data_IF_195249323924
#
_entry.id   IF_195249323924
#
_cell.length_a   1.000
_cell.length_b   1.000
_cell.length_c   1.000
_cell.angle_alpha   90.00
_cell.angle_beta   90.00
_cell.angle_gamma   90.00
#
_symmetry.space_group_name_H-M   'P 1'
#
loop_
_entity.id
_entity.type
_entity.pdbx_description
1 polymer ?
#
# COMPACT_ATOMS: atom_id res chain seq x y z
N UNK A 1 7.37 -13.61 -8.76
CA UNK A 1 8.06 -12.39 -8.30
C UNK A 1 7.04 -11.49 -8.21
N UNK A 2 6.68 -10.48 -7.39
CA UNK A 2 5.59 -9.45 -7.54
C UNK A 2 6.28 -8.37 -7.21
N UNK A 3 6.45 -7.77 -7.94
CA UNK A 3 6.59 -5.50 -7.72
C UNK A 3 5.74 -5.09 -7.46
N UNK A 4 5.80 -4.06 -6.43
CA UNK A 4 5.09 -3.28 -6.04
C UNK A 4 6.17 -1.21 -6.34
N UNK A 5 5.03 -0.58 -6.99
CA UNK A 5 5.27 0.44 -6.45
C UNK A 5 4.71 1.40 -5.43
N UNK A 6 5.33 1.87 -4.55
CA UNK A 6 4.46 3.12 -3.47
C UNK A 6 4.51 4.51 -3.90
N UNK A 7 3.71 5.22 -3.89
CA UNK A 7 4.12 6.39 -4.28
C UNK A 7 3.46 7.31 -3.04
N UNK A 8 3.55 8.17 -2.41
CA UNK A 8 3.24 9.45 -1.27
C UNK A 8 3.61 10.76 -2.00
N UNK A 9 3.81 11.34 -0.96
CA UNK A 9 4.62 12.54 -0.49
C UNK A 9 5.58 12.52 0.60
N UNK A 10 6.53 12.94 0.74
CA UNK A 10 7.57 13.03 1.68
C UNK A 10 7.12 13.56 3.03
N UNK A 11 7.15 12.41 4.09
CA UNK A 11 6.56 12.37 5.17
C UNK A 11 5.30 11.49 5.56
N UNK A 12 4.58 10.91 4.73
CA UNK A 12 3.27 10.33 4.67
C UNK A 12 3.69 8.60 4.62
N UNK A 13 5.06 8.45 5.20
CA UNK A 13 5.45 7.53 5.09
C UNK A 13 5.38 6.09 3.95
N UNK A 14 5.44 5.97 2.68
CA UNK A 14 5.56 5.27 1.80
C UNK A 14 6.55 4.26 2.32
N UNK A 15 8.14 4.70 2.94
CA UNK A 15 8.96 4.01 2.80
C UNK A 15 8.39 3.01 3.75
N UNK A 16 7.80 3.50 5.02
CA UNK A 16 7.33 2.27 6.32
C UNK A 16 6.50 2.01 6.36
N UNK A 17 5.56 2.08 4.79
CA UNK A 17 4.27 1.09 4.41
C UNK A 17 5.37 0.00 3.64
N UNK A 18 6.33 0.55 2.46
CA UNK A 18 7.08 -0.62 2.07
C UNK A 18 8.00 -1.64 2.86
N UNK A 19 8.02 -1.37 4.06
CA UNK A 19 8.98 -2.54 5.14
C UNK A 19 7.61 -2.77 6.04
N UNK A 20 6.97 -2.62 6.51
CA UNK A 20 6.24 -2.72 7.25
C UNK A 20 4.99 -4.20 6.82
N UNK A 21 5.36 -4.26 4.82
CA UNK A 21 4.66 -5.53 4.30
C UNK A 21 5.92 -6.30 3.63
N UNK A 22 7.22 -5.63 3.53
CA UNK A 22 8.19 -6.53 3.42
C UNK A 22 8.86 -7.75 4.55
N UNK A 23 8.69 -7.13 5.92
CA UNK A 23 8.26 -7.64 7.08
C UNK A 23 7.78 -8.88 7.15
N UNK A 24 6.20 -8.25 6.94
CA UNK A 24 5.08 -9.39 6.82
C UNK A 24 5.26 -10.73 6.16
N UNK A 25 5.55 -10.02 4.61
CA UNK A 25 6.15 -11.36 4.24
C UNK A 25 6.95 -12.44 4.32
N UNK A 26 7.99 -11.56 4.67
CA UNK A 26 8.92 -11.88 5.49
C UNK A 26 8.64 -13.28 6.10
N UNK A 27 7.78 -12.89 7.30
CA UNK A 27 7.56 -13.59 7.91
C UNK A 27 6.62 -15.19 7.58
N UNK A 28 6.48 -14.95 6.49
CA UNK A 28 5.56 -16.29 5.76
C UNK A 28 6.77 -17.00 4.72
N UNK A 29 7.69 -16.93 5.08
CA UNK A 29 9.44 -17.21 4.88
C UNK A 29 9.26 -16.68 2.95
N UNK A 30 8.65 -15.50 2.85
CA UNK A 30 9.28 -15.00 1.11
C UNK A 30 10.50 -14.65 1.37
N UNK A 31 11.13 -14.26 0.12
CA UNK A 31 12.30 -13.82 -0.02
C UNK A 31 11.27 -11.92 -0.27
N UNK A 32 12.37 -11.03 0.31
CA UNK A 32 11.68 -9.38 0.04
C UNK A 32 12.78 -8.78 -0.36
N UNK A 33 12.58 -7.43 -0.94
CA UNK A 33 13.19 -6.58 -1.16
C UNK A 33 12.47 -5.24 -0.82
N UNK A 34 12.66 -4.19 0.34
CA UNK A 34 12.00 -3.04 0.47
C UNK A 34 12.96 -2.24 0.24
N UNK A 35 12.91 -1.13 -0.78
CA UNK A 35 14.24 0.13 -0.93
C UNK A 35 13.21 1.50 -0.95
N UNK A 36 13.69 2.52 -0.65
CA UNK A 36 12.99 3.92 -1.21
C UNK A 36 13.87 4.27 -2.77
N UNK A 37 13.12 5.25 -3.27
CA UNK A 37 13.63 5.67 -4.45
C UNK A 37 14.48 7.08 -4.09
N UNK A 38 15.76 6.81 -4.64
CA UNK A 38 16.50 8.34 -3.93
C UNK A 38 16.30 9.22 -4.89
N UNK A 39 16.21 10.07 -4.24
CA UNK A 39 16.00 11.32 -5.13
C UNK A 39 16.16 12.66 -4.06
N UNK A 40 15.81 13.89 -4.23
CA UNK A 40 15.63 14.95 -3.63
C UNK A 40 14.53 14.95 -2.92
N UNK A 41 14.15 14.24 -1.67
CA UNK A 41 13.41 14.22 -0.66
C UNK A 41 13.34 15.46 -0.09
N UNK A 42 12.34 15.98 -0.23
CA UNK A 42 11.31 17.46 0.39
C UNK A 42 10.26 16.77 1.12
N UNK A 43 10.04 17.38 1.97
CA UNK A 43 8.63 17.17 2.84
C UNK A 43 7.74 17.68 1.88
N UNK A 44 7.02 17.15 1.53
CA UNK A 44 5.77 17.01 0.82
C UNK A 44 6.01 16.64 -0.95
N UNK A 45 7.17 16.77 -1.01
CA UNK A 45 7.40 16.60 -2.41
C UNK A 45 7.00 14.84 -2.73
N UNK A 46 7.00 14.41 -4.27
CA UNK A 46 6.28 13.26 -4.86
C UNK A 46 7.58 12.40 -4.24
N UNK A 47 7.23 11.24 -3.39
CA UNK A 47 8.18 10.10 -3.41
C UNK A 47 7.48 8.83 -3.44
N UNK A 48 8.53 7.64 -3.89
CA UNK A 48 8.36 6.33 -4.50
C UNK A 48 9.19 5.20 -3.28
N UNK A 49 8.45 4.09 -3.20
CA UNK A 49 9.19 3.20 -2.29
C UNK A 49 8.71 2.02 -3.05
N UNK A 50 9.70 0.91 -2.95
CA UNK A 50 9.41 -0.43 -4.14
C UNK A 50 9.56 -1.39 -3.04
N UNK A 51 8.55 -2.56 -3.45
CA UNK A 51 8.74 -3.43 -2.74
C UNK A 51 8.65 -4.65 -3.88
N UNK A 52 9.71 -6.00 -2.92
CA UNK A 52 9.63 -6.73 -4.48
C UNK A 52 9.35 -8.08 -3.58
N UNK A 53 8.64 -9.01 -3.73
CA UNK A 53 8.35 -10.02 -3.10
C UNK A 53 8.42 -11.95 -3.99
N UNK A 54 9.01 -12.67 -3.24
CA UNK A 54 9.39 -13.96 -4.13
C UNK A 54 9.33 -15.35 -3.30
N UNK A 55 9.13 -16.26 -3.47
CA UNK A 55 9.40 -17.57 -2.99
C UNK A 55 11.31 -17.90 -2.68
N UNK A 56 11.62 -17.35 -3.84
CA UNK A 56 13.11 -17.58 -4.78
C UNK A 56 13.68 -16.12 -4.14
N UNK A 57 15.44 -16.35 -4.14
CA UNK A 57 16.17 -15.56 -3.59
C UNK A 57 16.10 -14.44 -4.68
N UNK A 58 15.97 -12.63 -3.95
CA UNK A 58 15.77 -11.92 -5.04
C UNK A 58 16.93 -11.28 -5.47
N UNK A 59 17.92 -11.33 -6.76
CA UNK A 59 18.77 -11.43 -6.87
C UNK A 59 19.15 -9.66 -7.69
N UNK A 60 17.92 -8.55 -8.09
CA UNK A 60 17.52 -8.10 -8.76
C UNK A 60 18.02 -6.92 -8.13
N UNK A 61 18.85 -5.82 -8.60
CA UNK A 61 18.99 -4.86 -7.52
C UNK A 61 18.71 -3.78 -8.72
N UNK A 62 17.75 -3.35 -9.26
CA UNK A 62 17.40 -2.13 -10.25
C UNK A 62 16.26 -1.33 -9.54
N UNK A 63 15.66 -0.37 -9.99
CA UNK A 63 14.34 0.28 -9.62
C UNK A 63 13.69 -0.67 -10.50
N UNK A 64 12.27 -0.41 -9.95
CA UNK A 64 10.71 -1.39 -10.22
C UNK A 64 10.40 -0.62 -11.19
N UNK A 65 10.76 -0.60 -11.74
CA UNK A 65 10.29 -0.27 -13.71
C UNK A 65 8.72 -0.92 -14.13
N UNK A 66 8.67 -2.27 -14.39
CA UNK A 66 7.61 -2.59 -14.54
C UNK A 66 6.63 -3.02 -13.22
N UNK A 67 6.26 -2.40 -12.31
CA UNK A 67 5.21 -3.21 -10.96
C UNK A 67 4.03 -4.21 -12.09
N UNK A 68 3.87 -4.91 -11.12
CA UNK A 68 2.54 -5.68 -11.01
C UNK A 68 1.19 -4.85 -10.38
N UNK A 69 2.11 -3.71 -9.58
CA UNK A 69 0.72 -3.18 -8.77
C UNK A 69 1.57 -1.58 -8.29
N UNK A 70 0.66 -1.05 -7.91
CA UNK A 70 0.60 0.94 -7.32
C UNK A 70 -0.04 1.07 -6.00
N UNK A 71 0.72 1.39 -4.92
CA UNK A 71 0.04 1.89 -4.09
C UNK A 71 0.00 3.41 -4.15
N UNK A 72 -0.70 3.79 -3.62
CA UNK A 72 -1.03 5.80 -3.95
C UNK A 72 -1.55 6.21 -2.82
N UNK A 73 -0.86 6.59 -2.17
CA UNK A 73 -1.15 7.15 -0.61
C UNK A 73 -1.57 8.68 -0.29
N UNK A 74 -1.69 8.81 -1.38
CA UNK A 74 -2.07 10.54 -1.78
C UNK A 74 -2.68 10.58 -3.24
N UNK A 75 -3.94 10.43 -3.45
CA UNK A 75 -4.41 10.90 -4.59
C UNK A 75 -3.91 12.24 -5.75
N UNK A 76 -3.58 13.44 -5.15
CA UNK A 76 -3.48 14.31 -5.29
C UNK A 76 -2.08 13.96 -6.50
N UNK A 77 -1.77 13.23 -5.96
CA UNK A 77 -0.29 12.48 -6.63
C UNK A 77 -0.80 12.45 -8.34
N UNK A 78 -1.79 11.85 -8.42
CA UNK A 78 -2.40 11.56 -9.96
C UNK A 78 -2.87 12.85 -10.67
N UNK A 79 -3.04 13.78 -9.91
CA UNK A 79 -2.82 15.36 -10.93
C UNK A 79 -1.58 15.90 -11.26
N UNK A 80 -0.83 15.87 -10.61
CA UNK A 80 0.62 16.57 -10.95
C UNK A 80 1.47 15.50 -11.74
N UNK A 81 0.98 14.15 -12.58
CA UNK A 81 1.86 13.51 -13.97
C UNK A 81 0.73 12.28 -13.66
N UNK A 82 -0.04 11.61 -13.88
CA UNK A 82 -0.77 10.50 -14.12
C UNK A 82 0.41 9.32 -14.91
N UNK A 83 1.02 10.07 -15.98
CA UNK A 83 1.88 8.78 -16.59
C UNK A 83 2.95 8.82 -15.89
N UNK A 84 3.60 9.91 -14.93
CA UNK A 84 4.88 9.27 -14.58
C UNK A 84 4.77 8.17 -13.66
N UNK A 85 3.60 8.18 -12.72
CA UNK A 85 3.36 6.97 -11.88
C UNK A 85 2.70 6.13 -12.09
N UNK A 86 2.21 6.08 -13.18
CA UNK A 86 1.21 4.47 -13.91
C UNK A 86 2.37 4.19 -14.86
N UNK A 87 3.60 4.79 -15.59
CA UNK A 87 4.53 4.36 -16.61
C UNK A 87 4.74 3.08 -16.18
N UNK A 88 5.29 2.19 -16.88
CA UNK A 88 5.58 0.81 -16.99
C UNK A 88 4.93 -0.46 -15.69
N UNK A 89 3.38 0.28 -15.34
CA UNK A 89 2.18 -0.48 -15.04
C UNK A 89 1.97 -1.94 -15.78
N UNK A 90 2.11 -3.08 -15.87
CA UNK A 90 2.20 -4.02 -16.27
C UNK A 90 0.36 -4.15 -16.77
N UNK A 91 0.09 -4.62 -18.10
CA UNK A 91 -1.04 -5.03 -18.66
C UNK A 91 -1.57 -6.42 -17.70
N UNK A 92 -2.95 -5.36 -16.83
CA UNK A 92 -3.60 -6.11 -16.09
C UNK A 92 -3.51 -6.08 -14.73
N UNK A 93 -2.65 -5.08 -14.41
CA UNK A 93 -1.67 -4.80 -13.27
C UNK A 93 -3.05 -4.35 -12.75
N UNK A 94 -2.80 -3.88 -11.16
CA UNK A 94 -3.53 -2.78 -10.18
C UNK A 94 -3.18 -2.17 -9.52
N UNK A 95 -4.13 -1.33 -9.33
CA UNK A 95 -3.73 0.14 -8.80
C UNK A 95 -5.06 0.56 -7.23
N UNK A 96 -3.92 0.60 -6.14
CA UNK A 96 -4.65 1.10 -4.49
C UNK A 96 -4.64 2.07 -4.21
N UNK A 97 -5.66 2.88 -4.48
CA UNK A 97 -5.44 4.35 -4.12
C UNK A 97 -6.44 4.62 -2.54
N UNK A 98 -5.92 5.74 -1.58
CA UNK A 98 -6.20 6.46 -0.71
C UNK A 98 -6.99 7.74 -1.40
N UNK A 99 -8.51 7.29 -1.16
CA UNK A 99 -8.94 8.51 -1.43
C UNK A 99 -11.05 7.63 -1.01
N UNK A 100 -11.81 8.91 -0.78
CA UNK A 100 -12.97 8.43 -0.49
C UNK A 100 -14.26 8.41 -1.44
N UNK A 101 -13.72 9.00 -3.06
CA UNK A 101 -14.34 8.55 -3.92
C UNK A 101 -14.46 6.77 -4.53
N UNK A 102 -15.09 6.68 -4.91
CA UNK A 102 -15.64 4.93 -5.37
C UNK A 102 -14.42 4.38 -6.75
N UNK A 103 -14.27 3.50 -6.65
CA UNK A 103 -13.45 2.80 -7.98
C UNK A 103 -13.93 2.88 -9.83
N UNK A 104 -15.06 3.24 -9.36
CA UNK A 104 -15.82 3.48 -10.65
C UNK A 104 -15.57 5.00 -11.25
N UNK A 105 -15.42 6.03 -10.76
CA UNK A 105 -15.02 6.91 -10.74
C UNK A 105 -13.86 7.16 -11.42
N UNK A 106 -12.79 6.47 -11.50
CA UNK A 106 -11.32 6.31 -12.34
C UNK A 106 -11.50 5.65 -13.80
N UNK A 107 -12.53 6.28 -14.74
CA UNK A 107 -12.41 5.51 -16.02
C UNK A 107 -11.33 5.60 -16.88
N UNK A 108 -10.97 6.46 -16.62
CA UNK A 108 -9.38 6.86 -17.51
C UNK A 108 -8.38 5.59 -16.98
N UNK A 109 -8.61 5.16 -15.76
CA UNK A 109 -7.56 4.04 -15.60
C UNK A 109 -8.12 2.11 -15.55
N UNK A 110 -9.25 2.34 -16.50
CA UNK A 110 -10.05 1.58 -16.08
C UNK A 110 -9.61 -0.42 -17.24
N UNK A 111 -8.97 0.20 -17.39
CA UNK A 111 -7.72 -1.25 -18.08
C UNK A 111 -6.95 -1.90 -17.01
N UNK A 112 -6.92 -1.29 -15.98
CA UNK A 112 -6.16 -1.82 -14.81
C UNK A 112 -7.56 -2.12 -13.87
N UNK A 113 -6.93 -3.06 -12.73
CA UNK A 113 -7.98 -2.94 -11.32
C UNK A 113 -7.85 -2.12 -10.45
N UNK A 114 -9.10 -1.18 -10.36
CA UNK A 114 -9.05 -0.27 -9.67
C UNK A 114 -9.83 -0.61 -8.38
N UNK A 115 -8.62 -0.25 -7.11
CA UNK A 115 -9.55 -0.60 -5.75
C UNK A 115 -9.37 0.81 -5.48
N UNK A 116 -9.58 1.40 -3.87
CA UNK A 116 -9.77 2.39 -3.07
C UNK A 116 -10.33 2.58 -1.38
N UNK A 117 -9.49 2.80 -0.71
CA UNK A 117 -9.82 2.91 0.69
C UNK A 117 -9.79 4.38 0.93
N UNK A 118 -10.52 4.75 1.94
CA UNK A 118 -10.30 6.25 2.70
C UNK A 118 -9.50 5.95 3.90
N UNK A 119 -8.39 5.91 3.53
CA UNK A 119 -7.53 5.46 4.67
C UNK A 119 -7.28 6.95 5.42
N UNK A 120 -7.49 7.66 5.32
CA UNK A 120 -7.62 8.81 5.76
C UNK A 120 -9.02 9.14 7.10
N UNK A 121 -9.65 8.74 6.58
CA UNK A 121 -10.94 8.83 7.50
C UNK A 121 -10.81 7.41 8.44
N UNK A 122 -10.37 6.59 7.93
CA UNK A 122 -9.94 5.24 9.07
C UNK A 122 -9.20 5.67 10.18
N UNK A 123 -7.83 6.33 9.51
CA UNK A 123 -6.47 6.88 10.32
C UNK A 123 -7.19 7.80 11.70
N UNK A 124 -8.31 8.91 11.43
CA UNK A 124 -9.31 9.78 12.36
C UNK A 124 -9.25 9.17 12.82
N UNK A 125 -10.27 8.01 12.74
CA UNK A 125 -11.41 7.45 13.53
C UNK A 125 -10.27 6.45 14.61
N UNK A 126 -9.25 6.14 14.58
CA UNK A 126 -8.31 5.67 15.28
C UNK A 126 -7.62 6.89 15.94
N UNK A 127 -7.38 8.09 15.35
CA UNK A 127 -6.83 9.12 16.25
C UNK A 127 -5.11 8.77 15.79
N UNK A 128 -4.84 8.37 14.45
CA UNK A 128 -3.75 8.07 14.18
C UNK A 128 -3.30 9.88 13.17
N UNK A 129 -1.98 10.34 13.49
CA UNK A 129 -1.26 11.68 13.62
C UNK A 129 -2.79 12.81 14.11
N UNK A 130 -2.94 13.79 12.83
CA UNK A 130 -3.82 14.92 13.09
C UNK A 130 -4.67 14.74 12.06
N UNK A 131 -5.88 15.40 12.49
CA UNK A 131 -6.94 15.66 11.98
C UNK A 131 -6.73 16.75 9.77
N UNK A 132 -5.05 17.27 9.99
CA UNK A 132 -4.85 18.14 9.06
C UNK A 132 -3.73 16.67 8.08
N UNK A 133 -3.33 16.05 9.22
CA UNK A 133 -1.91 15.01 8.34
C UNK A 133 -2.62 13.89 9.01
N UNK A 134 -3.37 12.97 8.64
CA UNK A 134 -3.88 11.84 9.23
C UNK A 134 -2.70 10.59 9.14
N UNK A 135 -2.32 9.30 9.62
CA UNK A 135 -0.94 8.38 8.93
C UNK A 135 -1.80 7.41 8.47
N UNK A 136 -1.59 7.37 7.33
CA UNK A 136 -2.59 6.35 6.57
C UNK A 136 -1.88 5.32 6.13
N UNK A 137 -0.23 5.33 6.30
CA UNK A 137 0.91 4.15 5.93
C UNK A 137 0.22 2.67 6.19
N UNK A 138 -0.15 2.41 7.50
CA UNK A 138 -0.32 1.65 8.30
C UNK A 138 -2.09 0.71 7.06
N UNK A 139 -2.85 1.57 7.81
CA UNK A 139 -4.22 1.49 6.97
C UNK A 139 -3.78 1.29 5.05
N UNK A 140 -3.38 1.91 4.17
CA UNK A 140 -2.90 1.05 3.27
C UNK A 140 -1.79 0.05 3.09
N UNK A 141 -1.66 -0.73 3.69
CA UNK A 141 -0.73 -1.77 4.31
C UNK A 141 -1.36 -2.70 4.58
N UNK A 142 -2.56 -2.66 5.54
CA UNK A 142 -3.72 -3.14 5.24
C UNK A 142 -4.45 -4.03 4.75
N UNK A 143 -4.69 -2.70 3.84
CA UNK A 143 -6.36 -2.62 2.58
C UNK A 143 -4.85 -3.49 1.73
N UNK A 144 -3.88 -3.31 1.63
CA UNK A 144 -3.31 -4.07 0.24
C UNK A 144 -3.07 -5.86 0.62
N UNK A 145 -2.49 -5.77 2.11
CA UNK A 145 -2.19 -7.12 2.47
C UNK A 145 -4.03 -7.99 2.14
N UNK A 146 -5.01 -7.20 2.62
CA UNK A 146 -6.29 -8.08 2.59
C UNK A 146 -6.44 -7.94 1.16
N UNK A 147 -6.38 -6.69 -0.04
CA UNK A 147 -6.31 -7.18 -1.46
C UNK A 147 -5.44 -8.33 -1.93
N UNK A 148 -4.71 -8.17 -1.64
CA UNK A 148 -3.62 -8.97 -2.57
C UNK A 148 -2.99 -10.35 -1.74
N UNK A 149 -3.64 -10.86 -0.99
CA UNK A 149 -3.47 -12.06 0.10
C UNK A 149 -1.24 -11.75 0.67
N UNK A 150 -0.99 -10.87 0.54
CA UNK A 150 0.58 -10.47 0.74
C UNK A 150 1.52 -11.57 1.85
N UNK A 151 0.34 -11.29 2.93
CA UNK A 151 0.68 -12.20 4.04
C UNK A 151 -0.37 -12.44 5.38
N UNK A 152 -0.63 -13.30 6.24
CA UNK A 152 -1.40 -13.26 6.94
C UNK A 152 -1.52 -11.94 8.36
N UNK A 153 -2.91 -11.45 8.86
CA UNK A 153 -2.81 -10.66 9.05
C UNK A 153 -2.49 -10.68 10.83
N UNK A 154 -1.87 -11.58 11.38
CA UNK A 154 -0.69 -11.95 12.45
C UNK A 154 0.85 -11.58 11.97
N UNK A 155 0.87 -11.79 11.19
CA UNK A 155 2.01 -11.14 10.45
C UNK A 155 2.39 -9.92 10.28
N UNK A 156 1.37 -9.56 9.82
CA UNK A 156 0.93 -7.44 9.50
C UNK A 156 1.04 -7.31 10.52
N UNK A 157 0.52 -7.70 11.79
CA UNK A 157 0.00 -6.73 13.15
C UNK A 157 1.30 -7.19 14.14
N UNK A 158 2.44 -7.81 13.84
CA UNK A 158 3.40 -7.86 14.20
C UNK A 158 4.84 -7.15 13.78
N UNK A 159 4.43 -6.87 12.69
CA UNK A 159 5.35 -6.16 11.61
C UNK A 159 4.88 -4.49 11.74
N UNK A 160 3.51 -4.37 11.77
CA UNK A 160 3.15 -3.06 12.49
C UNK A 160 3.61 -2.64 13.58
N UNK A 161 3.84 -3.68 14.77
CA UNK A 161 4.02 -3.31 16.19
C UNK A 161 5.61 -3.03 15.93
N UNK A 162 6.37 -3.65 15.54
CA UNK A 162 7.94 -3.35 15.39
C UNK A 162 8.29 -2.32 14.34
N UNK A 163 7.51 -1.65 13.26
CA UNK A 163 7.49 -0.37 12.98
C UNK A 163 7.29 0.80 13.90
N UNK A 164 6.01 0.33 14.45
CA UNK A 164 5.57 2.16 14.68
C UNK A 164 5.52 2.30 15.93
N UNK A 165 6.50 2.17 17.12
CA UNK A 165 6.68 2.63 18.32
C UNK A 165 5.82 3.34 18.92
N UNK A 166 4.78 4.08 18.86
CA UNK A 166 3.24 4.70 18.72
C UNK A 166 2.09 4.08 18.73
N UNK A 167 1.34 4.20 19.60
CA UNK A 167 -0.37 3.27 19.48
C UNK A 167 0.11 2.30 18.15
N UNK A 168 0.89 1.54 18.85
CA UNK A 168 1.17 0.25 17.86
C UNK A 168 -0.61 -0.53 17.69
N UNK A 169 -0.99 -0.58 18.57
CA UNK A 169 -2.16 -1.32 18.72
C UNK A 169 -3.62 -1.00 17.86
N UNK A 170 -3.40 0.71 17.70
CA UNK A 170 -4.27 1.61 17.24
C UNK A 170 -4.27 1.29 15.58
N UNK A 171 -2.77 1.40 15.28
CA UNK A 171 -1.95 1.35 13.99
C UNK A 171 -2.67 -0.39 13.07
N UNK A 172 -2.60 -1.26 14.52
CA UNK A 172 -2.91 -2.63 14.06
C UNK A 172 -4.31 -2.58 13.94
N UNK A 173 -5.46 -2.33 14.74
CA UNK A 173 -6.68 -1.99 14.34
C UNK A 173 -7.03 -1.35 13.41
N UNK A 174 -6.53 -0.15 12.82
CA UNK A 174 -6.86 0.59 11.54
C UNK A 174 -6.28 -0.29 10.26
N UNK A 175 -5.11 -1.34 9.88
CA UNK A 175 -4.89 -1.68 9.30
C UNK A 175 -6.05 -3.45 9.01
N UNK A 176 -6.51 -3.72 10.00
CA UNK A 176 -7.86 -4.37 9.81
C UNK A 176 -8.58 -3.76 9.00
N UNK A 177 -9.24 -3.18 9.65
CA UNK A 177 -10.31 -2.26 9.25
C UNK A 177 -10.42 -2.02 7.53
N UNK A 178 -9.06 -0.60 7.21
CA UNK A 178 -8.43 -1.02 6.01
C UNK A 178 -8.77 -2.26 4.89
N UNK A 179 -8.42 -3.46 5.56
CA UNK A 179 -8.31 -4.02 4.61
C UNK A 179 -10.13 -4.59 4.24
N UNK A 180 -11.00 -4.38 5.45
CA UNK A 180 -12.47 -4.79 5.47
C UNK A 180 -13.11 -4.03 4.31
N UNK A 181 -12.59 -2.47 4.71
CA UNK A 181 -13.39 -0.96 3.57
C UNK A 181 -13.22 -1.23 2.14
N UNK A 182 -11.99 -1.76 2.06
CA UNK A 182 -11.49 -1.75 0.27
C UNK A 182 -12.78 -1.65 -0.20
N UNK A 183 -12.93 -1.31 -1.39
CA UNK A 183 -13.48 -1.02 -2.64
C UNK A 183 -12.71 -1.54 -3.99
N UNK A 184 -13.70 -2.20 -4.72
CA UNK A 184 -13.23 -2.40 -6.52
C UNK A 184 -13.94 -2.61 -7.00
N UNK A 185 -14.20 -2.05 -8.26
CA UNK A 185 -14.90 -1.65 -9.62
C UNK A 185 -15.15 -3.31 -10.19
N UNK A 186 -13.74 -4.48 -9.88
CA UNK A 186 -14.69 -5.86 -10.22
C UNK A 186 -14.93 -6.67 -8.61
N UNK A 187 -16.32 -6.84 -8.67
CA UNK A 187 -16.09 -7.53 -7.93
C UNK A 187 -14.86 -8.71 -7.44
N UNK A 188 -14.16 -8.25 -6.26
CA UNK A 188 -12.89 -9.21 -6.02
C UNK A 188 -13.99 -10.42 -5.62
N UNK A 189 -13.88 -11.35 -5.79
CA UNK A 189 -14.27 -12.45 -5.34
C UNK A 189 -12.83 -12.44 -3.92
N UNK A 190 -14.09 -12.23 -2.51
CA UNK A 190 -13.26 -12.15 -1.32
C UNK A 190 -13.09 -13.27 -0.83
N UNK A 191 -11.87 -14.44 -0.78
CA UNK A 191 -11.61 -14.91 -0.10
C UNK A 191 -11.88 -14.61 1.36
N UNK A 192 -12.85 -15.17 1.59
CA UNK A 192 -13.42 -14.84 2.81
C UNK A 192 -12.77 -15.56 4.23
N UNK A 193 -11.81 -16.60 3.89
CA UNK A 193 -11.48 -17.54 4.33
C UNK A 193 -10.22 -17.20 5.03
N UNK A 194 -9.93 -15.49 5.44
CA UNK A 194 -8.51 -15.14 6.21
C UNK A 194 -8.92 -14.19 7.51
N UNK A 195 -10.01 -13.86 7.27
CA UNK A 195 -10.43 -12.50 8.43
C UNK A 195 -11.09 -13.18 9.54
N UNK A 196 -11.63 -14.75 9.78
CA UNK A 196 -12.08 -15.13 11.20
C UNK A 196 -11.34 -16.52 11.30
N UNK A 197 -10.02 -16.34 11.88
CA UNK A 197 -8.79 -16.99 12.48
C UNK A 197 -7.97 -16.30 13.19
#
# INVERSE_FOLDING_TARGET
>A
MIEIRIHGRGGQGAVIASQILAEAAFREAMHVQAFPSFGSERRGAPVAAFLRLDHSPITVRSKVYEPDGILILDQTLLQLGVNSILTGLKPGGWILINTPRAPEEFEEFAQFEICTVDAASISRRHGLGSSTAPIVNTVMAGALTGFKGLAGFDHLAEAIRHAVPVKAEENVAAAVEGAREIRSAKACERRSDHVNA
#
